data_IF_488098921873
#
_entry.id   IF_488098921873
#
_cell.length_a   1.000
_cell.length_b   1.000
_cell.length_c   1.000
_cell.angle_alpha   90.00
_cell.angle_beta   90.00
_cell.angle_gamma   90.00
#
_symmetry.space_group_name_H-M   'P 1'
#
loop_
_entity.id
_entity.type
_entity.pdbx_description
1 polymer ?
#
# COMPACT_ATOMS: atom_id res chain seq x y z
N UNK A 1 -14.96 1.95 27.67
CA UNK A 1 -13.94 0.46 27.52
C UNK A 1 -12.53 1.43 26.55
N UNK A 2 -12.08 0.58 26.98
CA UNK A 2 -10.80 1.35 26.07
C UNK A 2 -10.81 0.82 24.37
N UNK A 3 -11.04 1.46 23.61
CA UNK A 3 -10.76 0.90 22.08
C UNK A 3 -9.75 0.40 21.53
N UNK A 4 -9.78 -0.59 21.19
CA UNK A 4 -8.86 -1.33 20.76
C UNK A 4 -7.48 -0.87 19.32
N UNK A 5 -6.26 -0.47 19.29
CA UNK A 5 -5.50 -0.18 18.70
C UNK A 5 -4.93 -1.04 18.14
N UNK A 6 -4.70 -0.52 16.75
CA UNK A 6 -4.10 -1.62 16.17
C UNK A 6 -3.10 -0.23 14.77
N UNK A 7 -1.87 -0.50 14.46
CA UNK A 7 -1.16 -0.62 13.36
C UNK A 7 -1.16 -1.43 12.44
N UNK A 8 -0.87 -1.04 10.73
CA UNK A 8 -0.98 -1.57 9.83
C UNK A 8 -0.15 -1.07 8.95
N UNK A 9 0.97 -1.44 8.25
CA UNK A 9 1.58 -1.31 7.45
C UNK A 9 1.95 -2.41 6.49
N UNK A 10 1.76 -1.63 4.97
CA UNK A 10 1.28 -2.01 3.61
C UNK A 10 1.87 -1.41 2.47
N UNK A 11 1.15 -1.72 1.47
CA UNK A 11 1.21 -1.03 0.40
C UNK A 11 -0.52 -0.63 0.09
N UNK A 12 -0.18 0.58 -0.49
CA UNK A 12 -1.70 1.10 -0.97
C UNK A 12 -2.37 -0.10 -2.25
N UNK A 13 -3.28 -0.45 -2.24
CA UNK A 13 -3.71 -1.44 -2.90
C UNK A 13 -5.03 -0.45 -3.71
N UNK A 14 -4.88 0.82 -3.85
CA UNK A 14 -5.80 1.75 -5.29
C UNK A 14 -5.50 3.23 -4.25
N UNK A 15 -5.94 4.26 -5.14
CA UNK A 15 -5.37 5.44 -5.02
C UNK A 15 -6.64 5.33 -3.81
N UNK A 16 -6.06 6.50 -2.85
CA UNK A 16 -6.97 7.00 -1.53
C UNK A 16 -8.25 7.60 -2.40
N UNK A 17 -9.42 6.98 -2.16
CA UNK A 17 -10.54 7.85 -2.10
C UNK A 17 -11.31 9.17 -1.46
N UNK A 18 -11.37 10.15 -1.79
CA UNK A 18 -11.32 11.44 -0.93
C UNK A 18 -12.69 12.26 -1.17
N UNK A 19 -13.78 12.46 -0.22
CA UNK A 19 -15.18 12.65 -0.29
C UNK A 19 -14.32 14.27 0.82
N UNK A 20 -15.37 15.21 0.62
CA UNK A 20 -14.62 16.68 0.74
C UNK A 20 -15.79 16.98 1.92
N UNK A 21 -15.49 17.61 2.93
CA UNK A 21 -16.86 18.09 4.27
C UNK A 21 -18.46 18.35 2.95
N UNK A 22 -19.56 17.92 3.84
CA UNK A 22 -20.55 18.50 2.56
C UNK A 22 -21.30 18.40 3.90
N UNK A 23 -22.09 19.93 4.04
CA UNK A 23 -23.60 20.28 4.18
C UNK A 23 -24.82 19.51 4.07
N UNK A 24 -25.62 18.83 4.33
CA UNK A 24 -27.03 18.06 4.12
C UNK A 24 -27.80 19.27 3.69
N UNK A 25 -29.25 18.82 3.66
CA UNK A 25 -30.68 19.63 3.22
C UNK A 25 -30.97 20.14 5.33
N UNK A 26 -30.46 19.19 5.73
CA UNK A 26 -31.21 19.58 7.42
C UNK A 26 -30.11 20.45 7.91
N UNK A 27 -29.30 20.89 7.12
CA UNK A 27 -28.02 21.52 8.14
C UNK A 27 -27.05 20.94 8.55
N UNK A 28 -27.06 19.36 8.80
CA UNK A 28 -25.88 18.52 9.22
C UNK A 28 -24.20 18.74 8.70
N UNK A 29 -23.69 18.49 8.70
CA UNK A 29 -22.22 18.74 8.00
C UNK A 29 -21.67 17.38 8.30
N UNK A 30 -21.04 16.86 6.98
CA UNK A 30 -21.12 15.45 6.90
C UNK A 30 -19.18 15.83 6.88
N UNK A 31 -18.18 15.70 8.03
CA UNK A 31 -16.82 15.55 7.52
C UNK A 31 -16.53 14.94 6.73
N UNK A 32 -15.03 15.81 6.09
CA UNK A 32 -14.25 15.18 4.95
C UNK A 32 -14.10 13.46 5.72
N UNK A 33 -14.12 12.79 4.47
CA UNK A 33 -13.47 11.06 4.74
C UNK A 33 -12.69 11.42 3.65
N UNK A 34 -11.45 10.28 3.97
CA UNK A 34 -10.42 9.78 3.38
C UNK A 34 -10.15 8.12 3.38
N UNK A 35 -10.75 7.25 2.16
CA UNK A 35 -10.75 5.71 2.27
C UNK A 35 -9.68 5.54 1.73
N UNK A 36 -8.66 4.39 2.44
CA UNK A 36 -7.88 4.18 1.74
C UNK A 36 -8.05 2.12 2.16
N UNK A 37 -7.41 1.25 0.98
CA UNK A 37 -6.89 -0.10 1.18
C UNK A 37 -5.50 -0.38 1.19
N UNK A 38 -5.38 -1.02 2.78
CA UNK A 38 -3.46 -1.26 2.11
C UNK A 38 -3.67 -3.03 2.59
N UNK A 39 -2.40 -3.44 1.82
CA UNK A 39 -2.62 -4.49 1.55
C UNK A 39 -1.34 -4.78 2.52
N UNK A 40 -0.92 -5.81 3.80
CA UNK A 40 0.16 -6.17 4.32
C UNK A 40 0.08 -7.64 4.11
N UNK A 41 1.64 -7.38 3.30
CA UNK A 41 2.28 -8.67 2.39
C UNK A 41 2.93 -9.71 3.77
N UNK A 42 2.00 -10.47 4.53
CA UNK A 42 2.60 -11.70 5.36
C UNK A 42 3.55 -12.46 5.10
N UNK A 43 4.61 -12.72 5.95
CA UNK A 43 5.54 -14.00 5.54
C UNK A 43 6.03 -14.47 6.65
N UNK A 44 5.52 -15.95 6.29
CA UNK A 44 5.54 -17.09 7.38
C UNK A 44 7.11 -18.03 7.37
N UNK A 45 7.27 -18.77 8.74
CA UNK A 45 8.79 -19.18 8.63
C UNK A 45 8.25 -20.55 8.02
N UNK A 46 8.93 -20.67 7.14
CA UNK A 46 9.19 -22.87 6.77
C UNK A 46 9.50 -23.48 7.51
N UNK A 47 9.21 -24.80 7.55
CA UNK A 47 9.86 -25.70 8.37
C UNK A 47 11.39 -26.07 8.37
N UNK A 48 11.64 -25.44 7.28
CA UNK A 48 13.53 -25.13 7.00
C UNK A 48 14.10 -23.97 7.37
N UNK A 49 13.22 -23.40 8.58
CA UNK A 49 13.36 -22.21 8.91
C UNK A 49 13.93 -20.72 7.74
N UNK A 50 13.40 -21.06 6.32
CA UNK A 50 12.90 -20.05 5.66
C UNK A 50 12.17 -19.02 5.96
N UNK A 51 11.90 -17.96 5.11
CA UNK A 51 11.07 -16.85 4.64
C UNK A 51 10.19 -17.43 3.79
N UNK A 52 8.85 -17.48 3.48
CA UNK A 52 7.73 -17.59 2.25
C UNK A 52 6.84 -16.60 2.67
N UNK A 53 5.91 -16.39 1.29
CA UNK A 53 5.09 -14.89 1.44
C UNK A 53 4.02 -16.18 2.03
N UNK A 54 2.85 -15.45 2.88
CA UNK A 54 1.62 -16.54 3.39
C UNK A 54 0.86 -16.98 1.84
N UNK A 55 0.93 -18.40 2.34
CA UNK A 55 -0.25 -18.92 0.50
C UNK A 55 -1.44 -18.40 1.09
N UNK A 56 -2.43 -17.79 1.84
CA UNK A 56 -3.58 -17.06 2.34
C UNK A 56 -3.33 -15.72 1.43
N UNK A 57 -2.50 -15.15 0.97
CA UNK A 57 -2.00 -14.27 0.58
C UNK A 57 -1.80 -12.84 1.77
N UNK A 58 -2.37 -11.43 0.99
CA UNK A 58 -1.81 -10.00 1.78
C UNK A 58 -3.24 -9.99 2.61
N UNK A 59 -3.01 -9.66 3.66
CA UNK A 59 -3.93 -9.16 4.93
C UNK A 59 -4.85 -7.65 4.27
N UNK A 60 -6.23 -7.55 3.71
CA UNK A 60 -6.61 -6.31 3.50
C UNK A 60 -7.26 -5.70 4.54
N UNK A 61 -6.87 -4.50 5.21
CA UNK A 61 -7.74 -3.60 5.53
C UNK A 61 -7.79 -1.99 5.19
N UNK A 62 -8.74 -1.72 5.33
CA UNK A 62 -9.35 -0.61 5.25
C UNK A 62 -8.76 0.42 6.12
N UNK A 63 -8.40 1.34 5.85
CA UNK A 63 -8.34 2.55 6.63
C UNK A 63 -9.25 3.71 6.25
N UNK A 64 -9.88 3.97 7.44
CA UNK A 64 -11.16 5.90 7.25
C UNK A 64 -10.46 6.40 7.92
N UNK A 65 -10.17 7.80 7.52
CA UNK A 65 -9.25 9.05 8.05
C UNK A 65 -11.18 9.98 7.44
N UNK A 66 -11.17 11.04 8.87
CA UNK A 66 -12.48 12.08 9.09
C UNK A 66 -11.32 13.01 9.03
N UNK A 67 -12.19 14.37 8.29
CA UNK A 67 -11.99 16.31 9.33
C UNK A 67 -10.56 16.40 8.44
N UNK A 68 -9.69 16.54 9.54
CA UNK A 68 -8.48 17.08 9.28
C UNK A 68 -7.46 16.27 9.26
N UNK A 69 -7.98 15.25 9.77
CA UNK A 69 -6.74 13.72 9.20
C UNK A 69 -7.10 13.45 7.93
N UNK A 70 -8.42 13.44 7.39
CA UNK A 70 -8.39 12.62 6.03
C UNK A 70 -8.03 14.11 5.43
N UNK A 71 -8.45 15.28 5.28
CA UNK A 71 -7.57 16.48 4.05
C UNK A 71 -6.36 16.81 4.67
N UNK A 72 -5.20 16.25 5.85
CA UNK A 72 -4.14 16.16 5.75
C UNK A 72 -3.23 15.46 4.85
N UNK A 73 -4.30 14.03 4.58
CA UNK A 73 -3.52 12.93 3.96
C UNK A 73 -4.00 13.22 2.37
N UNK A 74 -5.01 13.73 2.40
CA UNK A 74 -5.38 14.13 0.93
C UNK A 74 -3.92 15.19 -0.07
N UNK A 75 -3.29 16.07 0.45
CA UNK A 75 -2.54 17.09 0.07
C UNK A 75 -1.35 16.23 0.15
N UNK A 76 -0.99 14.70 0.42
CA UNK A 76 0.39 13.87 0.52
C UNK A 76 0.40 13.61 -0.65
N UNK A 77 -0.79 13.37 -1.89
CA UNK A 77 -0.99 12.56 -3.18
C UNK A 77 -0.26 11.03 -2.80
N UNK A 78 -0.82 10.49 -1.85
CA UNK A 78 -0.08 9.06 -2.25
C UNK A 78 -1.22 8.47 -3.08
N UNK A 79 -0.34 7.82 -4.16
CA UNK A 79 -0.90 6.91 -5.61
C UNK A 79 -0.67 5.01 -4.41
N UNK A 80 -1.73 4.72 -5.51
CA UNK A 80 -1.40 2.96 -5.51
C UNK A 80 -0.09 2.62 -5.71
N UNK A 81 -0.04 1.34 -4.78
CA UNK A 81 1.12 0.69 -4.64
C UNK A 81 2.34 1.12 -3.67
N UNK A 82 2.16 2.71 -3.06
CA UNK A 82 2.78 3.76 -2.11
C UNK A 82 3.05 2.61 -0.88
N UNK A 83 4.39 2.68 -0.59
CA UNK A 83 4.69 1.99 1.03
C UNK A 83 4.33 2.70 2.00
N UNK A 84 3.22 2.52 2.87
CA UNK A 84 2.30 2.92 3.95
C UNK A 84 2.41 2.19 5.31
N UNK A 85 2.09 3.39 6.27
CA UNK A 85 1.58 3.15 7.70
C UNK A 85 0.89 3.79 8.35
N UNK A 86 -0.11 3.01 8.71
CA UNK A 86 -1.73 3.86 9.15
C UNK A 86 -1.80 3.20 10.29
N UNK A 87 -2.53 4.02 11.24
CA UNK A 87 -2.63 3.81 12.87
C UNK A 87 -4.26 4.27 13.06
N UNK A 88 -4.61 3.12 14.14
CA UNK A 88 -5.51 3.67 14.85
C UNK A 88 -6.78 2.88 15.48
N UNK A 89 -8.25 2.61 15.74
CA UNK A 89 -8.47 2.28 16.83
C UNK A 89 -9.24 1.08 15.55
N UNK A 90 -9.62 0.03 15.90
CA UNK A 90 -10.51 -1.23 15.20
C UNK A 90 -12.10 -1.03 15.11
N UNK A 91 -12.63 -0.76 13.56
CA UNK A 91 -13.84 -0.27 13.86
C UNK A 91 -14.63 -1.43 13.46
N UNK A 92 -15.56 -1.54 13.61
CA UNK A 92 -16.73 -2.96 13.22
C UNK A 92 -16.30 -3.31 11.65
N UNK A 93 -15.94 -4.44 11.53
CA UNK A 93 -15.57 -5.52 10.52
C UNK A 93 -16.86 -5.60 9.23
N UNK A 94 -16.04 -4.92 8.13
CA UNK A 94 -17.03 -5.05 7.26
C UNK A 94 -17.36 -6.51 6.73
N UNK A 95 -18.79 -7.21 6.91
CA UNK A 95 -19.01 -8.44 6.87
C UNK A 95 -19.80 -8.48 4.89
N UNK A 96 -18.79 -9.12 4.21
CA UNK A 96 -18.78 -8.98 3.04
C UNK A 96 -19.31 -10.61 2.30
N UNK A 97 -20.26 -11.11 1.74
CA UNK A 97 -20.52 -11.83 0.75
C UNK A 97 -18.65 -11.85 -0.60
N UNK A 98 -17.89 -12.44 -0.27
CA UNK A 98 -16.92 -12.44 -1.06
C UNK A 98 -17.05 -12.85 -2.77
N UNK A 99 -16.89 -11.64 -3.57
CA UNK A 99 -17.17 -12.33 -5.04
C UNK A 99 -16.57 -13.08 -5.60
N UNK A 100 -15.89 -14.09 -5.31
CA UNK A 100 -14.43 -14.80 -5.43
C UNK A 100 -15.84 -16.37 -5.25
N UNK A 101 -16.19 -16.72 -4.37
CA UNK A 101 -16.64 -18.15 -4.08
C UNK A 101 -18.56 -17.85 -3.52
N UNK A 102 -18.28 -16.31 -3.10
CA UNK A 102 -20.28 -16.08 -2.18
C UNK A 102 -19.48 -16.51 -1.06
N UNK A 103 -18.38 -16.66 -0.42
CA UNK A 103 -18.49 -16.81 1.60
C UNK A 103 -18.56 -15.60 2.16
N UNK A 104 -19.32 -15.83 3.45
CA UNK A 104 -18.98 -14.73 4.36
C UNK A 104 -17.64 -14.34 4.34
N UNK A 105 -17.25 -12.82 4.10
CA UNK A 105 -15.80 -12.91 4.17
C UNK A 105 -15.88 -11.67 5.11
N UNK A 106 -14.78 -11.22 5.94
CA UNK A 106 -14.82 -10.17 6.46
C UNK A 106 -13.23 -8.86 6.19
N UNK A 107 -13.09 -8.22 5.88
CA UNK A 107 -12.11 -6.41 6.20
C UNK A 107 -12.17 -6.22 7.01
N UNK A 108 -10.49 -6.38 8.00
CA UNK A 108 -10.42 -5.45 9.09
C UNK A 108 -10.97 -3.84 8.17
N UNK A 109 -11.67 -2.97 9.21
CA UNK A 109 -11.38 -1.64 8.90
C UNK A 109 -10.72 -1.13 10.52
N UNK A 110 -10.46 0.08 10.22
CA UNK A 110 -9.69 1.12 11.45
C UNK A 110 -9.93 2.05 11.05
N UNK A 111 -10.42 3.29 12.02
CA UNK A 111 -10.70 4.44 11.97
C UNK A 111 -9.21 4.91 12.43
N UNK A 112 -8.37 5.89 11.56
CA UNK A 112 -7.05 6.05 11.31
C UNK A 112 -6.96 7.70 12.03
N UNK A 113 -6.08 7.68 12.82
CA UNK A 113 -5.95 8.99 13.22
C UNK A 113 -4.64 9.47 12.08
N UNK A 114 -3.90 8.44 11.88
CA UNK A 114 -2.94 8.79 10.85
C UNK A 114 -2.37 7.85 9.91
N UNK A 115 -2.25 8.36 8.61
CA UNK A 115 -1.74 6.93 7.50
C UNK A 115 -0.45 8.32 6.64
N UNK A 116 0.69 7.51 6.98
CA UNK A 116 1.75 8.53 6.40
C UNK A 116 2.83 7.21 5.56
N UNK A 117 3.28 7.94 4.67
CA UNK A 117 4.53 7.07 3.84
C UNK A 117 5.54 5.80 4.97
N UNK A 118 5.76 4.74 4.32
CA UNK A 118 6.83 3.92 5.01
C UNK A 118 8.22 4.95 4.06
N UNK A 119 8.47 5.52 5.15
CA UNK A 119 10.09 6.28 4.25
C UNK A 119 11.15 5.49 4.45
N UNK A 120 11.09 4.57 5.28
CA UNK A 120 12.53 3.39 5.22
C UNK A 120 11.70 2.56 3.71
N UNK A 121 11.18 1.98 3.49
CA UNK A 121 10.48 1.10 2.18
C UNK A 121 10.81 1.84 0.65
N UNK A 122 10.00 3.32 1.16
CA UNK A 122 10.24 4.18 0.14
C UNK A 122 11.37 4.55 -0.58
N UNK A 123 12.45 4.50 0.58
CA UNK A 123 14.09 4.90 0.23
C UNK A 123 14.41 3.73 -0.24
N UNK A 124 14.69 2.57 0.45
CA UNK A 124 14.73 1.49 -0.54
C UNK A 124 14.37 0.93 -1.86
N UNK A 125 13.16 1.35 -2.02
CA UNK A 125 12.77 1.44 -3.38
C UNK A 125 13.57 1.90 -4.39
N UNK A 126 13.33 3.31 -3.81
CA UNK A 126 14.51 4.46 -5.03
C UNK A 126 15.66 4.16 -4.80
N UNK A 127 16.30 3.12 -3.81
CA UNK A 127 17.81 2.88 -4.01
C UNK A 127 17.83 1.84 -5.03
N UNK A 128 16.86 1.07 -4.80
CA UNK A 128 17.19 -0.33 -5.68
C UNK A 128 16.84 -0.36 -6.93
N UNK A 129 16.05 0.82 -7.33
CA UNK A 129 15.31 1.25 -8.74
C UNK A 129 16.94 1.97 -9.49
N UNK A 130 17.31 2.79 -8.65
CA UNK A 130 18.22 3.36 -9.40
C UNK A 130 20.06 2.82 -9.63
N UNK A 131 19.98 1.61 -8.48
CA UNK A 131 20.65 0.17 -8.85
C UNK A 131 20.62 -0.45 -10.16
N UNK A 132 19.18 -0.91 -10.63
CA UNK A 132 18.69 -1.36 -11.17
C UNK A 132 18.84 -0.57 -12.91
N UNK A 133 18.74 0.80 -12.90
CA UNK A 133 18.67 1.51 -13.67
C UNK A 133 20.66 1.45 -14.28
N UNK A 134 21.31 1.75 -13.21
CA UNK A 134 23.07 1.85 -13.80
C UNK A 134 23.30 0.68 -14.02
N UNK A 135 22.64 -0.92 -13.77
CA UNK A 135 22.75 -1.89 -14.37
C UNK A 135 22.95 -2.51 -15.62
N UNK A 136 21.32 -1.89 -15.80
CA UNK A 136 20.86 -1.85 -17.44
C UNK A 136 21.82 -0.91 -18.42
N UNK A 137 21.85 0.34 -17.88
CA UNK A 137 22.49 1.19 -18.33
C UNK A 137 24.60 0.37 -18.79
N UNK A 138 24.53 0.05 -17.63
CA UNK A 138 26.05 -0.74 -17.82
C UNK A 138 26.55 -2.36 -18.49
N UNK A 139 25.30 -2.97 -19.45
CA UNK A 139 25.33 -3.25 -20.48
C UNK A 139 26.33 -3.35 -21.41
N UNK A 140 27.49 -3.90 -21.76
CA UNK A 140 28.30 -3.83 -22.71
C UNK A 140 27.80 -4.21 -23.86
N UNK A 141 28.10 -3.64 -24.91
CA UNK A 141 27.51 -3.53 -26.20
C UNK A 141 28.60 -4.41 -26.92
N UNK A 142 28.87 -5.38 -26.98
CA UNK A 142 29.64 -6.24 -27.99
C UNK A 142 29.30 -6.35 -28.99
N UNK A 143 29.21 -5.17 -29.49
CA UNK A 143 29.96 -5.66 -30.73
C UNK A 143 31.11 -5.52 -30.77
N UNK A 144 31.63 -6.41 -31.40
CA UNK A 144 32.59 -7.41 -32.22
C UNK A 144 32.93 -7.01 -33.72
N UNK A 145 34.11 -5.77 -33.83
CA UNK A 145 34.34 -5.72 -35.33
C UNK A 145 34.95 -6.71 -35.66
N UNK A 146 34.25 -7.27 -37.11
CA UNK A 146 35.03 -8.62 -37.50
C UNK A 146 36.25 -7.95 -37.89
N UNK A 147 37.17 -8.41 -37.76
CA UNK A 147 38.77 -8.82 -38.04
C UNK A 147 38.33 -9.38 -40.39
N UNK A 148 38.42 -8.16 -40.76
CA UNK A 148 38.51 -8.85 -42.10
C UNK A 148 40.03 -9.06 -42.13
N UNK A 149 40.32 -9.84 -42.56
CA UNK A 149 41.66 -10.22 -42.83
C UNK A 149 41.56 -10.04 -44.40
N UNK A 150 41.81 -9.09 -45.10
CA UNK A 150 42.33 -9.49 -46.51
C UNK A 150 43.48 -8.93 -47.02
N UNK A 151 44.45 -9.58 -47.39
CA UNK A 151 46.01 -9.36 -48.10
C UNK A 151 46.65 -10.78 -47.60
N UNK A 152 47.21 -11.60 -48.66
CA UNK A 152 47.87 -11.32 -49.72
C UNK A 152 48.98 -12.34 -50.10
#
# INVERSE_FOLDING_TARGET
MPQTMLTVRGNLGANPDYLPEKTMEDGAILPSKLQAVVYENRRVRTADGGWTDDPRGPVKTTVQLFGNAADTVRRIDMRQGDPVIAGGSIAEPAAYASSKDGQPDARNVINAQWLVYDSILYQRRKERAAEAEQRAGSSPSETQPATGEERS
#
